data_IF_244189101005
#
_entry.id   IF_244189101005
#
_cell.length_a   1.000
_cell.length_b   1.000
_cell.length_c   1.000
_cell.angle_alpha   90.00
_cell.angle_beta   90.00
_cell.angle_gamma   90.00
#
_symmetry.space_group_name_H-M   'P 1'
#
loop_
_entity.id
_entity.type
_entity.pdbx_description
1 polymer ?
#
# COMPACT_ATOMS: atom_id res chain seq x y z
N UNK A 1 -28.61 -50.14 -7.42
CA UNK A 1 -28.25 -48.64 -7.84
C UNK A 1 -27.40 -48.19 -7.08
N UNK A 2 -25.82 -48.04 -6.98
CA UNK A 2 -24.76 -47.72 -6.28
C UNK A 2 -24.74 -46.41 -5.96
N UNK A 3 -24.73 -45.75 -5.21
CA UNK A 3 -24.46 -44.14 -5.18
C UNK A 3 -22.97 -43.63 -5.09
N UNK A 4 -22.83 -42.93 -5.95
CA UNK A 4 -21.57 -42.50 -6.12
C UNK A 4 -20.99 -42.04 -4.84
N UNK A 5 -19.57 -42.12 -4.67
CA UNK A 5 -19.29 -41.43 -3.43
C UNK A 5 -18.24 -39.75 -4.29
N UNK A 6 -18.77 -38.96 -3.60
CA UNK A 6 -18.27 -37.26 -4.23
C UNK A 6 -16.92 -37.35 -3.56
N UNK A 7 -15.72 -38.00 -4.08
CA UNK A 7 -14.64 -37.87 -4.18
C UNK A 7 -14.30 -36.03 -3.70
N UNK A 8 -14.25 -36.03 -2.69
CA UNK A 8 -13.67 -34.20 -2.10
C UNK A 8 -12.08 -34.04 -2.41
N UNK A 9 -11.85 -33.64 -3.78
CA UNK A 9 -10.09 -33.47 -4.19
C UNK A 9 -9.97 -32.24 -2.82
N UNK A 10 -8.88 -32.84 -1.92
CA UNK A 10 -8.20 -31.56 -1.43
C UNK A 10 -7.48 -30.24 -1.97
N UNK A 11 -8.78 -29.37 -1.59
CA UNK A 11 -9.06 -27.85 -2.36
C UNK A 11 -7.09 -27.64 -1.79
N UNK A 12 -7.01 -26.87 -2.87
CA UNK A 12 -4.98 -25.79 -2.41
C UNK A 12 -5.35 -24.98 -1.13
N UNK A 13 -4.87 -25.89 -0.26
CA UNK A 13 -4.74 -25.12 1.23
C UNK A 13 -4.33 -23.57 1.16
N UNK A 14 -5.21 -22.47 1.22
CA UNK A 14 -4.59 -21.56 0.91
C UNK A 14 -3.54 -20.97 2.25
N UNK A 15 -2.01 -21.38 1.94
CA UNK A 15 -1.14 -21.14 2.48
C UNK A 15 -0.69 -20.24 3.63
N UNK A 16 -1.37 -19.33 3.13
CA UNK A 16 -0.86 -17.97 3.75
C UNK A 16 -2.34 -17.45 4.92
N UNK A 17 -2.24 -17.11 5.86
CA UNK A 17 -3.44 -16.75 6.65
C UNK A 17 -3.64 -16.08 6.23
N UNK A 18 -4.93 -15.83 5.61
CA UNK A 18 -6.07 -14.43 5.41
C UNK A 18 -6.44 -13.32 6.33
N UNK A 19 -6.78 -11.88 6.16
CA UNK A 19 -7.17 -11.13 7.38
C UNK A 19 -8.27 -10.47 7.12
N UNK A 20 -9.53 -10.95 5.91
CA UNK A 20 -10.09 -9.85 5.48
C UNK A 20 -10.58 -9.37 6.28
N UNK A 21 -11.77 -9.82 7.45
CA UNK A 21 -12.40 -9.76 8.45
C UNK A 21 -12.11 -8.10 9.25
N UNK A 22 -10.34 -7.84 9.16
CA UNK A 22 -10.36 -7.05 9.93
C UNK A 22 -10.56 -5.37 9.42
N UNK A 23 -10.36 -5.58 7.73
CA UNK A 23 -10.92 -4.18 6.90
C UNK A 23 -11.98 -4.16 6.67
N UNK A 24 -13.14 -4.65 6.96
CA UNK A 24 -14.26 -4.83 6.78
C UNK A 24 -14.89 -4.04 8.36
N UNK A 25 -13.84 -3.64 8.96
CA UNK A 25 -14.67 -3.14 10.28
C UNK A 25 -14.50 -1.78 10.20
N UNK A 26 -15.45 -0.93 10.89
CA UNK A 26 -15.80 0.85 11.36
C UNK A 26 -14.61 1.26 11.51
N UNK A 27 -13.45 1.16 12.26
CA UNK A 27 -12.47 1.48 12.40
C UNK A 27 -11.08 0.70 12.29
N UNK A 28 -10.01 1.07 12.58
CA UNK A 28 -8.81 0.28 12.54
C UNK A 28 -8.00 -0.30 13.62
N UNK A 29 -9.00 -0.25 14.96
CA UNK A 29 -8.90 -1.15 16.19
C UNK A 29 -8.56 -2.59 15.86
N UNK A 30 -9.48 -3.27 15.16
CA UNK A 30 -9.31 -4.38 14.87
C UNK A 30 -8.12 -4.96 13.86
N UNK A 31 -7.78 -3.67 13.42
CA UNK A 31 -6.49 -4.06 12.01
C UNK A 31 -5.18 -3.77 13.00
N UNK A 32 -5.14 -2.94 14.33
CA UNK A 32 -3.75 -3.10 15.05
C UNK A 32 -4.26 -4.34 15.99
N UNK A 33 -5.29 -4.65 16.31
CA UNK A 33 -4.94 -5.52 17.67
C UNK A 33 -4.46 -7.16 16.73
N UNK A 34 -4.96 -7.30 15.47
CA UNK A 34 -4.49 -8.48 14.82
C UNK A 34 -3.11 -8.65 14.38
N UNK A 35 -2.76 -7.69 13.75
CA UNK A 35 -1.92 -7.36 12.75
C UNK A 35 -0.36 -6.90 14.03
N UNK A 36 -1.00 -6.15 14.80
CA UNK A 36 -0.08 -5.84 15.67
C UNK A 36 0.36 -7.40 16.28
N UNK A 37 -0.43 -7.92 16.55
CA UNK A 37 0.33 -9.38 18.03
C UNK A 37 1.17 -9.80 16.83
N UNK A 38 1.29 -9.65 15.38
CA UNK A 38 2.19 -10.28 14.42
C UNK A 38 3.10 -9.32 14.34
N UNK A 39 3.78 -8.78 14.71
CA UNK A 39 4.42 -7.77 14.33
C UNK A 39 4.43 -6.73 13.51
N UNK A 40 2.89 -6.66 12.07
CA UNK A 40 2.62 -6.03 11.06
C UNK A 40 3.69 -4.55 11.11
N UNK A 41 4.77 -4.90 10.22
CA UNK A 41 5.43 -3.51 10.09
C UNK A 41 5.51 -2.65 8.32
N UNK A 42 5.43 -3.15 7.65
CA UNK A 42 5.52 -3.00 5.93
C UNK A 42 5.17 -1.23 6.11
N UNK A 43 4.03 -0.86 6.81
CA UNK A 43 4.00 0.38 6.54
C UNK A 43 5.17 1.76 7.54
N UNK A 44 5.86 0.69 7.96
CA UNK A 44 6.83 1.30 8.93
C UNK A 44 7.92 1.22 8.31
N UNK A 45 8.65 0.52 7.44
CA UNK A 45 9.86 0.62 6.47
C UNK A 45 9.28 1.44 5.45
N UNK A 46 7.79 1.40 4.79
CA UNK A 46 7.28 2.13 3.46
C UNK A 46 7.41 3.69 3.78
N UNK A 47 7.03 4.16 4.75
CA UNK A 47 7.25 5.60 4.92
C UNK A 47 8.27 6.27 4.46
N UNK A 48 9.42 5.57 5.01
CA UNK A 48 10.77 5.97 4.46
C UNK A 48 10.95 5.80 3.04
N UNK A 49 10.51 5.24 2.41
CA UNK A 49 11.15 5.19 1.11
C UNK A 49 10.04 5.78 0.40
N UNK A 50 8.83 5.90 0.16
CA UNK A 50 7.76 6.78 -0.09
C UNK A 50 8.07 8.16 0.29
N UNK A 51 8.22 8.64 1.27
CA UNK A 51 9.00 10.34 1.52
C UNK A 51 10.42 10.33 0.71
N UNK A 52 11.26 9.09 0.88
CA UNK A 52 12.31 9.32 -0.16
C UNK A 52 12.09 9.93 -1.85
N UNK A 53 10.68 9.67 -1.99
CA UNK A 53 10.84 9.32 -3.36
C UNK A 53 9.61 10.55 -3.89
N UNK A 54 9.63 11.35 -3.23
CA UNK A 54 8.31 12.36 -3.16
C UNK A 54 9.06 13.80 -3.89
N UNK A 55 10.36 14.16 -3.39
CA UNK A 55 11.06 15.04 -3.89
C UNK A 55 11.28 14.96 -5.81
N UNK A 56 11.84 13.17 -5.92
CA UNK A 56 12.03 12.94 -7.47
C UNK A 56 11.02 12.82 -7.97
N UNK A 57 9.53 12.80 -7.75
CA UNK A 57 8.33 12.95 -8.40
C UNK A 57 8.15 14.43 -8.45
N UNK A 58 8.62 15.30 -7.71
CA UNK A 58 8.15 16.77 -7.64
C UNK A 58 6.79 17.42 -6.62
N UNK A 59 7.19 16.27 -5.52
CA UNK A 59 5.97 16.63 -4.44
C UNK A 59 6.98 16.61 -3.20
N UNK A 60 6.87 17.98 -2.08
CA UNK A 60 5.42 18.77 -2.28
C UNK A 60 6.15 19.57 -3.85
N UNK A 61 4.85 20.22 -4.44
CA UNK A 61 4.76 21.17 -5.37
C UNK A 61 5.68 22.46 -4.57
N UNK A 62 6.46 22.98 -5.11
CA UNK A 62 7.63 23.65 -4.87
C UNK A 62 6.87 25.46 -4.71
N UNK A 63 5.94 25.44 -4.49
CA UNK A 63 4.81 26.67 -4.58
C UNK A 63 3.56 26.32 -5.32
N UNK A 64 2.46 27.37 -3.93
CA UNK A 64 1.48 27.42 -3.71
C UNK A 64 1.13 28.09 -5.34
N UNK A 65 -0.21 27.03 -6.02
CA UNK A 65 -0.60 27.81 -7.67
C UNK A 65 -1.44 29.16 -6.83
N UNK A 66 -0.66 29.97 -7.88
CA UNK A 66 -1.30 31.32 -7.65
C UNK A 66 -2.97 31.02 -8.13
N UNK A 67 -3.80 31.66 -7.28
CA UNK A 67 -5.53 31.82 -7.18
C UNK A 67 -5.62 32.34 -8.40
N UNK A 68 -5.55 31.65 -9.37
CA UNK A 68 -6.41 32.29 -10.96
C UNK A 68 -5.27 31.43 -12.08
N UNK A 69 -5.21 29.96 -11.69
CA UNK A 69 -4.86 29.19 -13.29
C UNK A 69 -5.71 28.60 -13.45
N UNK A 70 -5.01 28.79 -14.92
CA UNK A 70 -6.13 27.88 -15.49
C UNK A 70 -7.19 26.81 -15.20
N UNK A 71 -8.26 26.61 -15.26
CA UNK A 71 -8.90 25.65 -15.01
C UNK A 71 -9.00 24.38 -14.55
N UNK A 72 -7.85 23.97 -15.29
CA UNK A 72 -8.14 22.29 -15.15
C UNK A 72 -6.86 21.36 -14.77
N UNK A 73 -5.62 22.05 -14.38
CA UNK A 73 -4.83 21.61 -13.94
C UNK A 73 -5.03 20.93 -11.83
N UNK A 74 -5.06 19.93 -11.93
CA UNK A 74 -4.90 18.69 -10.62
C UNK A 74 -4.19 18.88 -9.89
N UNK A 75 -3.96 19.03 -8.45
CA UNK A 75 -2.75 19.24 -7.57
C UNK A 75 -2.41 17.84 -7.75
N UNK A 76 -0.67 18.31 -7.12
CA UNK A 76 0.03 16.84 -8.06
C UNK A 76 0.08 16.23 -6.69
N UNK A 77 -0.77 14.69 -6.77
CA UNK A 77 -0.95 14.12 -5.37
C UNK A 77 -0.18 12.51 -5.56
N UNK A 78 -0.56 11.71 -4.19
CA UNK A 78 0.18 10.90 -4.06
C UNK A 78 -1.20 9.66 -4.22
N UNK A 79 -1.22 8.15 -4.70
CA UNK A 79 -2.67 7.70 -4.76
C UNK A 79 -2.00 6.34 -4.19
N UNK A 80 -2.51 6.32 -3.30
CA UNK A 80 -2.39 5.19 -1.99
C UNK A 80 -3.51 3.93 -2.29
N UNK A 81 -2.75 2.58 -3.23
CA UNK A 81 -3.67 1.43 -3.56
C UNK A 81 -3.49 0.81 -2.49
N UNK A 82 -4.74 0.30 -2.29
CA UNK A 82 -5.11 -1.07 -0.79
C UNK A 82 -4.58 -0.01 0.50
N UNK A 83 -5.55 1.10 0.38
CA UNK A 83 -5.27 2.26 1.45
C UNK A 83 -5.55 1.86 2.87
N UNK A 84 -6.73 0.83 2.87
CA UNK A 84 -7.44 0.34 4.28
C UNK A 84 -7.35 1.93 4.83
N UNK A 85 -7.22 1.70 6.16
CA UNK A 85 -7.68 2.99 7.03
C UNK A 85 -6.98 4.07 7.04
N UNK A 86 -6.10 4.44 5.79
CA UNK A 86 -5.50 5.57 5.84
C UNK A 86 -3.88 5.38 6.16
N UNK A 87 -3.39 4.10 6.52
CA UNK A 87 -1.99 3.79 7.67
C UNK A 87 -0.88 4.59 6.96
N UNK A 88 -1.09 4.39 5.61
CA UNK A 88 0.52 5.19 4.51
C UNK A 88 0.42 6.58 4.58
N UNK A 89 -1.05 6.65 4.00
CA UNK A 89 -1.25 8.55 4.66
C UNK A 89 -0.96 8.99 5.69
N UNK A 90 -1.39 8.57 6.86
CA UNK A 90 -0.93 8.97 8.38
C UNK A 90 0.27 9.17 8.61
N UNK A 91 1.17 7.92 8.20
CA UNK A 91 3.20 7.99 8.19
C UNK A 91 3.38 8.79 7.32
N UNK A 92 2.85 9.18 5.77
CA UNK A 92 3.78 9.67 5.06
C UNK A 92 3.37 11.52 5.54
N UNK A 93 2.16 11.61 6.01
CA UNK A 93 1.66 13.16 6.51
C UNK A 93 1.86 13.59 7.83
N UNK A 94 2.21 12.59 8.85
CA UNK A 94 1.70 12.95 10.64
C UNK A 94 3.52 12.87 10.69
N UNK A 95 3.37 13.27 12.19
CA UNK A 95 5.00 13.35 12.97
C UNK A 95 4.52 12.01 13.74
N UNK A 96 4.13 10.82 13.07
CA UNK A 96 4.03 9.77 14.10
C UNK A 96 4.69 8.27 13.73
N UNK A 97 4.76 7.38 14.72
CA UNK A 97 4.67 6.27 14.12
C UNK A 97 4.00 5.50 14.14
N UNK A 98 4.57 4.03 13.59
CA UNK A 98 3.16 2.76 13.43
C UNK A 98 2.96 1.99 15.03
N UNK A 99 3.78 2.38 15.87
CA UNK A 99 4.34 1.71 17.35
C UNK A 99 3.33 2.78 17.89
N UNK A 100 3.59 4.22 17.99
CA UNK A 100 2.42 5.15 18.24
C UNK A 100 0.96 4.74 17.65
N UNK A 101 0.80 4.63 17.05
CA UNK A 101 -0.48 4.13 16.23
C UNK A 101 -1.05 3.04 16.65
N UNK A 102 0.09 2.33 16.67
CA UNK A 102 -0.30 0.41 17.60
C UNK A 102 -1.12 0.95 19.29
N UNK A 103 -0.51 1.83 19.59
CA UNK A 103 -0.53 2.25 20.85
C UNK A 103 -1.46 2.75 21.08
N UNK A 104 -1.60 3.80 20.87
CA UNK A 104 -3.24 4.44 20.44
C UNK A 104 -4.11 3.42 20.00
N UNK A 105 -4.34 2.86 19.34
CA UNK A 105 -5.52 1.79 18.91
C UNK A 105 -5.95 0.89 19.57
N UNK A 106 -4.77 0.20 20.45
CA UNK A 106 -5.18 -0.78 21.17
C UNK A 106 -5.16 -0.53 22.79
N UNK A 107 -5.04 0.68 23.12
CA UNK A 107 -5.09 1.44 24.20
C UNK A 107 -6.68 0.80 24.93
N UNK A 108 -6.81 1.07 26.35
CA UNK A 108 -7.89 0.56 26.82
C UNK A 108 -8.81 2.04 26.81
N UNK A 109 -8.23 2.97 26.65
CA UNK A 109 -8.81 4.02 26.19
C UNK A 109 -9.67 4.41 25.32
N UNK A 110 -9.27 3.90 23.64
CA UNK A 110 -9.64 3.75 22.59
C UNK A 110 -10.39 2.44 22.56
N UNK A 111 -10.65 1.31 22.95
CA UNK A 111 -11.61 0.51 23.40
C UNK A 111 -13.19 1.17 23.88
N UNK A 112 -13.08 1.78 24.61
CA UNK A 112 -14.62 2.45 25.35
C UNK A 112 -14.77 3.13 24.48
N UNK A 113 -14.55 3.97 23.25
CA UNK A 113 -14.69 5.09 22.46
C UNK A 113 -15.80 4.36 21.61
N UNK A 114 -16.75 5.18 21.19
CA UNK A 114 -17.48 4.46 19.49
C UNK A 114 -16.89 4.98 18.82
N UNK A 115 -17.02 4.38 17.62
CA UNK A 115 -16.98 4.84 16.07
C UNK A 115 -16.46 6.43 15.86
N UNK A 116 -17.45 6.79 16.47
CA UNK A 116 -17.54 8.49 16.18
C UNK A 116 -16.53 9.48 17.01
N UNK A 117 -16.30 8.95 18.13
CA UNK A 117 -16.09 9.45 19.54
C UNK A 117 -14.47 9.72 18.95
N UNK A 118 -14.01 8.01 18.62
CA UNK A 118 -12.50 7.76 17.98
C UNK A 118 -12.08 8.53 16.73
N UNK A 119 -13.21 8.55 15.84
CA UNK A 119 -12.71 9.70 14.82
C UNK A 119 -12.61 10.67 15.08
N UNK A 120 -13.61 11.79 15.61
CA UNK A 120 -13.26 13.06 16.69
C UNK A 120 -11.95 13.29 16.68
N UNK A 121 -11.85 12.12 17.85
CA UNK A 121 -10.34 12.14 18.51
C UNK A 121 -8.87 12.21 17.71
N UNK A 122 -9.08 11.30 16.59
CA UNK A 122 -8.32 11.47 15.60
C UNK A 122 -8.28 12.25 14.67
N UNK A 123 -9.08 12.89 14.54
CA UNK A 123 -8.69 14.29 13.60
C UNK A 123 -8.05 15.41 14.32
N UNK A 124 -8.21 15.28 15.60
CA UNK A 124 -7.20 16.54 16.48
C UNK A 124 -6.26 15.50 16.81
N UNK A 125 -5.71 14.66 16.65
CA UNK A 125 -4.82 13.74 16.57
C UNK A 125 -3.72 13.87 15.53
N UNK A 126 -4.06 13.65 14.44
CA UNK A 126 -3.62 13.62 12.99
C UNK A 126 -3.28 15.38 12.95
N UNK A 127 -4.41 16.66 13.29
CA UNK A 127 -4.55 17.87 12.74
C UNK A 127 -3.01 18.84 13.53
N UNK A 128 -3.17 17.85 15.12
CA UNK A 128 -1.99 18.18 15.82
C UNK A 128 0.00 18.18 15.43
N UNK A 129 -0.43 17.03 14.72
CA UNK A 129 0.83 16.11 13.67
C UNK A 129 1.13 16.26 12.91
N UNK A 130 0.22 16.71 11.74
CA UNK A 130 0.73 17.15 10.75
C UNK A 130 1.88 17.89 9.97
N UNK A 131 2.78 17.07 8.88
CA UNK A 131 3.99 17.90 8.83
C UNK A 131 3.63 18.76 7.82
N UNK A 132 4.57 19.89 7.87
CA UNK A 132 4.35 21.16 7.06
C UNK A 132 4.63 20.70 5.29
N UNK A 133 5.22 19.42 4.73
CA UNK A 133 5.83 19.07 4.04
C UNK A 133 4.91 18.07 3.46
N UNK A 134 3.28 17.80 4.10
CA UNK A 134 2.47 17.07 4.07
C UNK A 134 1.71 17.10 2.79
N UNK A 135 1.21 16.05 1.86
CA UNK A 135 1.11 16.14 0.36
C UNK A 135 -0.54 15.60 0.14
N UNK A 136 -0.89 15.54 -1.07
CA UNK A 136 -2.39 15.66 -1.00
C UNK A 136 -2.63 13.56 -1.42
N UNK A 137 -2.76 13.11 -0.19
CA UNK A 137 -3.25 11.58 -0.63
C UNK A 137 -4.67 11.41 -0.93
N UNK A 138 -5.26 10.88 -1.98
CA UNK A 138 -6.26 9.61 -2.58
C UNK A 138 -6.25 8.42 -2.12
N UNK A 139 -6.89 8.16 -1.45
CA UNK A 139 -7.20 6.28 -0.89
C UNK A 139 -8.20 5.84 -1.97
N UNK A 140 -7.67 4.20 -2.53
CA UNK A 140 -8.25 3.44 -3.43
C UNK A 140 -8.54 2.12 -2.51
N UNK A 141 -9.74 1.67 -2.20
CA UNK A 141 -9.75 -0.01 -1.50
C UNK A 141 -10.97 -0.17 -2.26
N UNK A 142 -11.08 -1.57 -1.94
CA UNK A 142 -12.39 -2.09 -1.96
C UNK A 142 -13.61 -2.09 -0.50
N UNK A 143 -12.63 -1.29 0.62
CA UNK A 143 -13.37 -1.88 1.53
C UNK A 143 -14.00 0.12 1.80
N UNK A 144 -15.35 -0.19 2.03
CA UNK A 144 -15.97 1.36 2.11
C UNK A 144 -16.03 1.68 3.32
N UNK A 145 -15.62 0.78 4.86
CA UNK A 145 -15.56 1.31 5.87
C UNK A 145 -14.44 1.93 6.30
N UNK A 146 -13.26 1.41 5.44
CA UNK A 146 -11.64 1.53 5.89
C UNK A 146 -11.70 2.97 5.12
N UNK A 147 -12.22 3.13 4.03
CA UNK A 147 -12.26 4.41 2.91
C UNK A 147 -12.66 5.49 3.83
N UNK A 148 -13.93 4.95 4.18
CA UNK A 148 -14.51 5.69 4.86
C UNK A 148 -14.05 6.41 6.32
N UNK A 149 -13.57 5.91 6.60
CA UNK A 149 -12.28 5.72 7.85
C UNK A 149 -11.45 7.04 7.86
N UNK A 150 -10.82 6.28 6.93
CA UNK A 150 -9.54 7.56 6.54
C UNK A 150 -10.02 8.92 6.04
N UNK A 151 -11.02 8.87 5.59
CA UNK A 151 -11.68 10.33 5.23
C UNK A 151 -12.08 11.02 6.15
N UNK A 152 -13.06 10.49 6.98
CA UNK A 152 -13.66 10.89 8.02
C UNK A 152 -12.66 11.33 9.21
N UNK A 153 -11.39 10.60 9.64
CA UNK A 153 -10.41 11.46 10.40
C UNK A 153 -9.63 11.89 9.74
N UNK A 154 -9.93 12.68 8.51
CA UNK A 154 -8.78 13.55 7.57
C UNK A 154 -7.51 12.87 7.23
N UNK A 155 -7.39 11.32 7.01
CA UNK A 155 -6.02 11.19 6.52
C UNK A 155 -5.89 10.78 5.40
N UNK A 156 -7.30 11.03 4.20
CA UNK A 156 -7.20 10.82 2.57
C UNK A 156 -7.99 12.30 2.53
N UNK A 157 -7.08 13.25 1.52
CA UNK A 157 -7.90 13.72 1.13
C UNK A 157 -9.18 14.05 -0.18
N UNK A 158 -9.09 12.43 -0.76
CA UNK A 158 -10.35 12.08 -1.18
C UNK A 158 -9.97 10.46 -1.46
N UNK A 159 -11.56 9.71 -1.65
CA UNK A 159 -11.30 7.73 -1.29
C UNK A 159 -12.62 7.75 -2.16
N UNK A 160 -11.98 6.32 -2.92
CA UNK A 160 -12.53 5.41 -3.71
C UNK A 160 -13.06 4.27 -3.86
N UNK A 161 -13.99 3.88 -3.37
CA UNK A 161 -14.41 2.21 -3.52
C UNK A 161 -14.41 1.36 -4.45
N UNK A 162 -13.51 1.72 -5.33
CA UNK A 162 -13.38 0.77 -6.61
C UNK A 162 -12.37 -0.57 -6.73
N UNK A 163 -13.01 -1.16 -7.25
CA UNK A 163 -12.14 -2.61 -7.63
C UNK A 163 -11.74 -2.59 -8.90
N UNK A 164 -10.78 -2.11 -9.23
CA UNK A 164 -10.07 -2.17 -10.92
C UNK A 164 -9.71 -3.50 -11.18
N UNK A 165 -9.79 -4.50 -10.66
CA UNK A 165 -9.61 -5.79 -11.55
C UNK A 165 -10.80 -6.58 -12.07
N UNK A 166 -11.93 -5.81 -11.46
CA UNK A 166 -13.06 -6.05 -12.25
C UNK A 166 -13.97 -5.07 -13.00
N UNK A 167 -13.52 -3.94 -12.68
CA UNK A 167 -14.84 -2.46 -13.43
C UNK A 167 -13.36 -1.62 -13.83
N UNK A 168 -13.36 -1.00 -14.51
CA UNK A 168 -12.74 0.27 -15.37
C UNK A 168 -13.09 1.46 -14.20
N UNK A 169 -12.17 2.16 -13.79
CA UNK A 169 -11.94 3.11 -12.90
C UNK A 169 -13.08 4.31 -13.00
N UNK A 170 -13.89 4.91 -12.47
CA UNK A 170 -14.94 6.01 -12.37
C UNK A 170 -14.86 7.00 -12.45
N UNK A 171 -15.31 8.15 -13.72
CA UNK A 171 -14.96 9.66 -14.14
C UNK A 171 -14.57 10.26 -13.11
N UNK A 172 -15.09 9.95 -11.52
CA UNK A 172 -14.54 10.23 -10.58
C UNK A 172 -13.28 10.37 -9.86
N UNK A 173 -13.06 9.02 -9.85
CA UNK A 173 -11.63 8.61 -9.73
C UNK A 173 -10.90 8.90 -10.99
N UNK A 174 -10.90 8.87 -12.22
CA UNK A 174 -10.15 9.35 -13.54
C UNK A 174 -9.66 10.55 -13.03
N UNK A 175 -10.60 11.66 -13.00
CA UNK A 175 -10.46 12.40 -12.60
C UNK A 175 -9.29 13.08 -11.42
N UNK A 176 -10.04 12.61 -10.46
CA UNK A 176 -9.45 13.23 -9.23
C UNK A 176 -7.56 12.66 -9.29
N UNK A 177 -6.90 11.21 -9.89
CA UNK A 177 -6.46 11.08 -10.25
C UNK A 177 -5.34 11.47 -11.11
N UNK A 178 -5.77 12.63 -12.02
CA UNK A 178 -5.17 13.37 -13.02
C UNK A 178 -3.60 13.70 -12.53
N UNK A 179 -3.49 14.35 -11.51
CA UNK A 179 -2.35 15.08 -10.69
C UNK A 179 -1.68 14.13 -9.91
N UNK A 180 -2.09 12.62 -10.14
CA UNK A 180 -1.00 11.72 -9.44
C UNK A 180 -0.11 11.54 -10.05
N UNK A 181 1.27 11.93 -8.89
CA UNK A 181 3.06 11.48 -9.44
C UNK A 181 3.36 10.10 -8.94
N UNK A 182 2.80 9.83 -7.63
CA UNK A 182 3.12 8.06 -6.97
C UNK A 182 2.09 7.83 -6.74
N UNK A 183 2.02 6.48 -7.28
CA UNK A 183 1.25 5.71 -6.62
C UNK A 183 1.51 4.51 -5.36
N UNK A 184 1.62 4.18 -4.49
CA UNK A 184 1.80 3.41 -3.77
C UNK A 184 1.39 2.13 -2.73
N UNK A 185 1.93 0.98 -2.28
CA UNK A 185 1.34 -0.11 -2.25
C UNK A 185 2.04 -0.61 -1.38
N UNK A 186 1.23 -1.07 0.11
CA UNK A 186 2.06 -1.81 1.20
C UNK A 186 1.62 -3.07 1.37
N UNK A 187 0.45 -3.42 0.69
CA UNK A 187 0.18 -4.96 0.77
C UNK A 187 -0.83 -5.03 -0.24
N UNK A 188 -1.51 -6.24 -0.19
CA UNK A 188 -2.57 -6.15 -1.50
C UNK A 188 -2.03 -7.06 -3.09
N UNK A 189 -1.06 -6.25 -3.04
CA UNK A 189 -0.16 -6.92 -4.58
C UNK A 189 -0.13 -8.52 -5.43
N UNK A 190 -0.54 -9.54 -4.28
CA UNK A 190 -0.79 -10.79 -4.76
C UNK A 190 -2.83 -10.91 -5.24
N UNK A 191 -3.43 -9.91 -5.05
CA UNK A 191 -4.73 -9.62 -5.34
C UNK A 191 -4.55 -8.62 -6.94
N UNK A 192 -3.67 -7.94 -7.31
CA UNK A 192 -3.88 -6.90 -8.04
C UNK A 192 -2.80 -7.59 -9.58
N UNK A 193 -3.53 -6.81 -10.39
CA UNK A 193 -2.63 -7.20 -12.20
C UNK A 193 -2.59 -6.04 -12.65
N UNK A 194 -1.84 -6.14 -13.89
CA UNK A 194 -2.08 -4.39 -14.93
C UNK A 194 -3.49 -4.01 -14.68
N UNK A 195 -4.78 -4.47 -14.78
CA UNK A 195 -5.62 -4.18 -14.88
C UNK A 195 -6.08 -3.06 -14.05
N UNK A 196 -5.51 -3.14 -12.35
CA UNK A 196 -5.27 -2.09 -11.72
C UNK A 196 -5.03 -0.97 -11.96
N UNK A 197 -3.60 -0.69 -12.65
CA UNK A 197 -2.44 0.33 -13.18
C UNK A 197 -2.98 0.86 -13.89
N UNK A 198 -3.00 0.20 -15.44
CA UNK A 198 -3.17 0.49 -16.56
C UNK A 198 -4.22 1.74 -16.89
N UNK A 199 -5.26 1.80 -16.30
CA UNK A 199 -6.36 2.76 -16.41
C UNK A 199 -5.82 4.45 -15.54
N UNK A 200 -5.23 3.92 -14.83
CA UNK A 200 -4.31 5.08 -13.85
C UNK A 200 -3.06 5.90 -14.51
N UNK A 201 -2.66 5.10 -15.46
CA UNK A 201 -1.43 5.41 -16.25
C UNK A 201 -0.96 5.56 -17.72
N UNK A 202 -2.58 5.17 -18.36
CA UNK A 202 -1.97 4.87 -19.96
C UNK A 202 -2.62 6.61 -20.42
N UNK A 203 -2.11 6.69 -21.34
CA UNK A 203 -2.04 8.04 -21.94
C UNK A 203 -1.42 9.32 -21.50
N UNK A 204 -1.03 9.07 -20.50
CA UNK A 204 -0.25 10.29 -19.34
C UNK A 204 0.90 10.85 -20.16
N UNK A 205 1.55 11.96 -20.34
CA UNK A 205 2.65 12.33 -20.99
C UNK A 205 3.64 11.97 -19.90
N UNK A 206 3.22 12.36 -18.42
CA UNK A 206 4.26 11.65 -17.27
C UNK A 206 3.13 11.17 -16.55
N UNK A 207 3.30 9.37 -16.93
CA UNK A 207 2.94 8.87 -15.64
C UNK A 207 3.42 8.32 -14.44
N UNK A 208 2.79 8.56 -13.51
CA UNK A 208 2.91 8.45 -12.00
C UNK A 208 3.75 6.77 -11.93
N UNK A 209 5.12 7.25 -10.71
CA UNK A 209 5.72 6.18 -10.30
C UNK A 209 4.78 5.17 -9.88
N UNK A 210 4.94 3.75 -9.63
CA UNK A 210 4.65 3.10 -8.65
C UNK A 210 5.43 1.91 -7.59
N UNK A 211 4.89 2.76 -6.53
CA UNK A 211 6.49 1.72 -5.50
C UNK A 211 5.61 0.89 -4.71
N UNK A 212 5.76 -0.37 -4.74
CA UNK A 212 4.78 -1.38 -4.13
C UNK A 212 6.28 -2.18 -3.22
N UNK A 213 5.41 -2.82 -2.22
CA UNK A 213 6.00 -3.50 -1.19
C UNK A 213 5.34 -5.05 -1.50
N UNK A 214 6.18 -5.66 -2.43
CA UNK A 214 5.50 -7.18 -2.72
C UNK A 214 6.21 -8.39 -1.61
N UNK A 215 5.43 -9.25 -1.81
CA UNK A 215 5.98 -10.25 -0.51
C UNK A 215 6.66 -10.93 -1.39
N UNK A 216 8.05 -11.70 -1.13
CA UNK A 216 8.85 -12.20 -1.36
C UNK A 216 8.60 -13.73 -1.91
N UNK A 217 7.61 -14.15 -1.02
CA UNK A 217 6.54 -15.73 -1.45
C UNK A 217 5.79 -14.85 -2.86
N UNK A 218 5.40 -14.00 -3.34
CA UNK A 218 4.39 -13.92 -4.80
C UNK A 218 5.23 -13.13 -5.83
N UNK A 219 4.40 -13.01 -6.80
CA UNK A 219 5.44 -12.50 -7.80
C UNK A 219 4.37 -10.93 -8.23
N UNK A 220 5.76 -10.48 -8.91
CA UNK A 220 5.02 -9.29 -9.72
C UNK A 220 4.63 -9.12 -11.24
N UNK A 221 5.27 -10.36 -11.78
CA UNK A 221 5.31 -10.42 -13.00
C UNK A 221 4.41 -9.81 -13.82
N UNK A 222 2.88 -9.69 -13.35
CA UNK A 222 1.48 -10.04 -13.12
C UNK A 222 1.18 -7.92 -13.40
N UNK A 223 1.56 -7.30 -13.18
CA UNK A 223 1.99 -5.55 -12.96
C UNK A 223 2.71 -5.24 -13.61
N UNK A 224 4.34 -6.06 -13.38
CA UNK A 224 5.51 -5.40 -14.65
C UNK A 224 5.21 -5.82 -15.49
N UNK A 225 5.22 -6.89 -15.68
CA UNK A 225 4.96 -7.36 -17.52
C UNK A 225 3.77 -6.22 -18.52
N UNK A 226 2.90 -6.02 -17.76
CA UNK A 226 1.40 -5.46 -18.47
C UNK A 226 1.55 -3.78 -18.49
N UNK A 227 2.78 -3.31 -17.70
CA UNK A 227 2.94 -2.13 -17.28
C UNK A 227 4.43 -2.00 -18.48
N UNK A 228 4.93 -2.99 -18.75
CA UNK A 228 6.39 -2.81 -19.94
C UNK A 228 5.54 -2.36 -21.26
N UNK A 229 4.28 -2.63 -21.51
CA UNK A 229 3.94 -1.75 -22.77
C UNK A 229 3.34 -0.60 -22.66
N UNK A 230 4.04 -0.27 -21.63
CA UNK A 230 3.33 1.61 -21.93
C UNK A 230 4.60 2.21 -21.75
N UNK A 231 5.77 1.26 -22.06
CA UNK A 231 7.59 1.97 -21.94
C UNK A 231 7.84 1.95 -20.39
N UNK A 232 7.48 1.89 -19.60
CA UNK A 232 7.67 1.81 -18.00
C UNK A 232 8.47 0.58 -17.66
N UNK A 233 9.44 0.64 -17.21
CA UNK A 233 10.37 -0.30 -16.15
C UNK A 233 10.26 -0.45 -14.84
N UNK A 234 9.96 -1.65 -14.73
CA UNK A 234 10.32 -2.64 -12.82
C UNK A 234 11.39 -2.47 -12.59
N UNK A 235 11.83 -1.65 -11.57
CA UNK A 235 13.21 -2.36 -11.01
C UNK A 235 12.66 -2.86 -9.44
N UNK A 236 13.54 -4.03 -9.13
CA UNK A 236 13.16 -4.58 -7.54
C UNK A 236 14.69 -4.34 -7.25
N UNK A 237 14.32 -4.09 -5.91
CA UNK A 237 15.30 -4.10 -4.67
C UNK A 237 15.80 -5.24 -4.85
N UNK A 238 17.18 -5.62 -4.63
CA UNK A 238 18.02 -6.88 -4.97
C UNK A 238 18.57 -7.50 -3.68
N UNK A 239 19.34 -6.07 -3.01
CA UNK A 239 20.26 -5.87 -1.64
C UNK A 239 19.33 -5.31 -0.68
N UNK A 240 18.04 -4.94 -0.62
CA UNK A 240 17.60 -4.70 0.82
C UNK A 240 16.48 -5.54 0.73
N UNK A 241 15.59 -6.02 2.06
CA UNK A 241 14.24 -7.22 1.94
C UNK A 241 14.03 -6.25 3.15
N UNK A 242 12.39 -5.84 3.44
CA UNK A 242 11.66 -5.32 4.58
C UNK A 242 11.09 -6.42 5.06
N UNK A 243 10.73 -6.73 6.37
CA UNK A 243 10.24 -7.48 7.63
C UNK A 243 9.02 -6.93 7.14
N UNK A 244 8.20 -7.63 7.34
CA UNK A 244 6.08 -7.64 7.23
C UNK A 244 5.98 -7.98 8.41
N UNK A 245 5.80 -8.93 8.80
CA UNK A 245 5.16 -10.02 9.89
C UNK A 245 5.71 -11.03 10.52
N UNK A 246 5.21 -11.63 11.21
CA UNK A 246 5.21 -13.30 12.26
C UNK A 246 4.54 -13.89 11.32
N UNK A 247 5.22 -15.13 10.97
CA UNK A 247 3.90 -16.42 10.51
C UNK A 247 3.09 -16.68 12.53
N UNK A 248 1.85 -17.21 11.47
CA UNK A 248 0.51 -17.20 12.38
C UNK A 248 0.85 -18.96 12.64
N UNK A 249 2.18 -19.62 12.60
CA UNK A 249 2.17 -20.97 12.67
C UNK A 249 3.32 -21.65 11.71
N UNK A 250 3.83 -22.96 11.94
CA UNK A 250 5.11 -23.20 11.69
C UNK A 250 4.99 -23.76 9.92
N UNK A 251 3.74 -24.10 9.89
CA UNK A 251 3.12 -24.47 8.44
C UNK A 251 3.16 -23.18 7.26
N UNK A 252 2.94 -22.18 7.59
CA UNK A 252 2.98 -20.99 7.19
C UNK A 252 4.61 -20.26 6.85
N UNK A 253 5.45 -20.49 8.00
CA UNK A 253 6.79 -20.28 7.85
C UNK A 253 7.91 -21.46 6.52
N UNK A 254 7.10 -22.79 6.53
CA UNK A 254 7.54 -23.65 5.92
C UNK A 254 7.23 -23.17 4.31
N UNK A 255 5.56 -23.10 4.04
CA UNK A 255 5.23 -22.37 2.89
C UNK A 255 6.16 -21.03 2.06
N UNK A 256 6.30 -20.36 3.22
CA UNK A 256 6.89 -19.42 2.98
C UNK A 256 8.66 -19.30 3.01
N UNK A 257 9.19 -20.61 2.85
CA UNK A 257 10.89 -20.46 3.04
C UNK A 257 10.68 -21.31 1.54
N UNK A 258 9.99 -22.15 1.69
CA UNK A 258 9.70 -23.46 0.20
C UNK A 258 9.44 -21.85 -1.02
N UNK A 259 8.33 -21.12 -1.18
CA UNK A 259 8.26 -20.49 -2.29
C UNK A 259 9.44 -19.57 -2.20
N UNK A 260 9.85 -18.98 -1.33
CA UNK A 260 10.97 -18.20 -1.42
C UNK A 260 12.40 -18.50 -2.17
N UNK A 261 12.38 -19.91 -1.73
CA UNK A 261 13.62 -20.40 -2.20
C UNK A 261 13.19 -21.05 -3.52
N UNK A 262 11.91 -21.51 -3.79
CA UNK A 262 11.26 -21.63 -5.59
C UNK A 262 11.68 -20.54 -6.56
N UNK A 263 11.54 -19.54 -5.83
CA UNK A 263 11.91 -17.82 -6.48
C UNK A 263 13.19 -17.69 -6.89
N UNK A 264 14.31 -18.40 -6.19
CA UNK A 264 15.39 -18.14 -6.78
C UNK A 264 16.12 -17.27 -5.47
N UNK A 265 15.27 -16.33 -4.43
CA UNK A 265 15.70 -15.72 -3.47
C UNK A 265 16.24 -16.75 -2.18
N UNK A 266 17.25 -16.03 -1.32
CA UNK A 266 17.51 -16.53 -0.27
C UNK A 266 16.66 -16.93 1.14
N UNK A 267 15.84 -17.42 1.46
CA UNK A 267 15.21 -17.16 2.87
C UNK A 267 15.80 -17.17 4.13
N UNK A 268 17.12 -17.09 4.37
CA UNK A 268 17.99 -17.23 5.28
C UNK A 268 18.40 -15.70 5.98
N UNK A 269 17.98 -15.60 7.39
CA UNK A 269 17.95 -14.70 8.13
C UNK A 269 17.09 -13.58 7.65
N UNK A 270 15.85 -14.33 7.19
CA UNK A 270 14.36 -13.76 7.03
C UNK A 270 13.11 -14.25 7.03
N UNK A 271 13.17 -14.94 5.94
CA UNK A 271 11.75 -16.32 6.44
C UNK A 271 12.38 -17.23 7.08
N UNK A 272 13.21 -17.34 7.51
CA UNK A 272 13.67 -18.74 8.54
C UNK A 272 14.03 -18.40 9.82
N UNK A 273 13.99 -17.00 9.93
CA UNK A 273 13.60 -16.63 11.08
C UNK A 273 12.63 -15.98 11.66
N UNK A 274 11.51 -16.45 11.09
CA UNK A 274 10.03 -16.52 11.57
C UNK A 274 9.27 -15.46 10.76
N UNK A 275 10.01 -15.00 10.08
CA UNK A 275 8.95 -13.08 9.14
C UNK A 275 8.76 -13.55 8.03
N UNK A 276 7.60 -12.86 7.47
CA UNK A 276 7.48 -12.87 6.70
C UNK A 276 8.41 -11.32 5.69
N UNK A 277 8.87 -11.28 4.74
CA UNK A 277 9.68 -10.13 4.03
C UNK A 277 8.93 -9.75 2.78
N UNK A 278 9.37 -8.48 2.56
CA UNK A 278 8.82 -8.14 1.23
C UNK A 278 9.87 -7.47 0.30
N UNK A 279 10.32 -7.12 -1.03
CA UNK A 279 10.96 -6.63 -1.67
C UNK A 279 9.99 -5.13 -2.59
N UNK A 280 11.29 -4.33 -2.23
CA UNK A 280 10.65 -3.00 -3.00
C UNK A 280 10.23 -3.51 -4.72
N UNK A 281 9.39 -2.96 -5.27
CA UNK A 281 9.10 -2.89 -6.94
C UNK A 281 9.05 -1.45 -6.79
N UNK A 282 9.97 -0.95 -7.76
CA UNK A 282 9.91 0.38 -8.22
C UNK A 282 9.23 0.52 -10.32
N UNK A 283 8.37 0.91 -10.47
CA UNK A 283 7.65 0.92 -11.81
C UNK A 283 7.73 2.73 -12.29
N UNK A 284 8.53 2.94 -13.36
CA UNK A 284 8.34 3.95 -14.03
C UNK A 284 9.08 4.38 -15.13
N UNK A 285 8.87 5.76 -15.89
CA UNK A 285 9.75 5.50 -17.22
C UNK A 285 10.87 4.71 -17.27
N UNK A 286 11.17 3.92 -18.59
CA UNK A 286 12.86 3.54 -18.77
C UNK A 286 14.09 4.59 -18.78
N UNK A 287 13.70 5.89 -19.55
CA UNK A 287 14.74 6.79 -19.21
C UNK A 287 14.85 7.28 -18.12
N UNK A 288 13.60 7.20 -17.03
CA UNK A 288 14.22 8.11 -15.57
C UNK A 288 14.90 6.74 -14.73
N UNK A 289 14.58 5.20 -15.10
CA UNK A 289 15.27 4.41 -14.13
C UNK A 289 16.66 4.36 -14.65
N UNK A 290 16.91 5.05 -15.81
CA UNK A 290 18.56 4.63 -16.52
C UNK A 290 18.96 5.98 -16.37
N UNK A 291 18.00 7.29 -16.00
CA UNK A 291 19.25 7.89 -15.33
C UNK A 291 19.23 8.22 -13.85
N UNK A 292 18.34 7.48 -13.03
CA UNK A 292 18.85 7.22 -11.97
C UNK A 292 18.63 6.05 -10.92
N UNK A 293 19.07 5.15 -11.23
CA UNK A 293 19.07 3.77 -10.71
C UNK A 293 18.39 3.83 -9.32
N UNK A 294 17.31 2.77 -9.10
CA UNK A 294 16.65 2.50 -7.78
C UNK A 294 17.44 2.37 -6.63
N UNK A 295 18.77 1.67 -6.95
CA UNK A 295 19.89 1.82 -5.37
C UNK A 295 20.49 3.15 -5.43
N UNK A 296 20.72 4.13 -6.31
CA UNK A 296 21.25 5.59 -6.23
C UNK A 296 19.70 6.42 -5.30
N UNK A 297 18.60 6.11 -5.83
CA UNK A 297 17.27 6.54 -4.86
C UNK A 297 17.28 6.10 -3.66
N UNK A 298 17.21 5.03 -3.66
CA UNK A 298 17.56 4.49 -1.64
C UNK A 298 18.79 4.96 -0.97
N UNK A 299 19.99 5.02 -1.85
CA UNK A 299 21.09 6.17 -0.68
C UNK A 299 20.64 7.64 -0.36
N UNK A 300 19.92 7.92 -1.30
CA UNK A 300 19.97 9.31 -0.98
C UNK A 300 18.85 9.68 0.07
N UNK A 301 17.85 8.89 0.47
CA UNK A 301 16.42 9.09 1.29
C UNK A 301 16.98 8.13 2.21
#
# INVERSE_FOLDING_TARGET
>A
MTAAGNEHTPGTATQMTGFDDIYGRPDPRSYFEVLGALEYQTPHHAQRVFRGLLSPVGLPEASPRPAGGRGDEQPATVLDVCCSYGINAALLNHHVTLEELHDRYTSPGAARLTTAELIASDREFYAARRRPDAVPVIGLDISAPAVGYGLAAGLLDAGFVENLETTPPSRELSRATRGTRLITLTGGASFLSARTFRPLLEGRQQPPWVAAFVLRTGSYRNVSDGLAVLGLTTERDTVRTYPQRRFTGPDEQAYAVAAVSAAGDDPRGKETDGLFHTALHLTRPAAQAVDRPLDALLRDG
#
